data_IF_398247529147
#
_entry.id   IF_398247529147
#
_cell.length_a   1.000
_cell.length_b   1.000
_cell.length_c   1.000
_cell.angle_alpha   90.00
_cell.angle_beta   90.00
_cell.angle_gamma   90.00
#
_symmetry.space_group_name_H-M   'P 1'
#
loop_
_entity.id
_entity.type
_entity.pdbx_description
1 polymer ?
#
# COMPACT_ATOMS: atom_id res chain seq x y z
N UNK A 1 19.78 -0.30 -15.06
CA UNK A 1 19.17 0.83 -14.28
C UNK A 1 18.93 0.91 -12.96
N UNK A 2 18.91 1.71 -12.83
CA UNK A 2 19.10 1.76 -10.76
C UNK A 2 17.54 1.17 -10.33
N UNK A 3 17.93 0.32 -9.17
CA UNK A 3 16.11 -0.20 -8.58
C UNK A 3 16.16 0.76 -7.64
N UNK A 4 14.76 1.17 -7.30
CA UNK A 4 14.51 1.54 -5.54
C UNK A 4 14.46 0.30 -4.74
N UNK A 5 14.67 -0.05 -3.79
CA UNK A 5 14.41 -0.61 -2.77
C UNK A 5 13.91 -0.51 -1.79
N UNK A 6 12.60 -1.44 -1.31
CA UNK A 6 12.20 -1.10 -0.35
C UNK A 6 12.45 -2.41 0.81
N UNK A 7 12.46 -1.79 2.09
CA UNK A 7 12.78 -2.97 3.56
C UNK A 7 11.57 -2.77 4.12
N UNK A 8 10.53 -3.71 4.39
CA UNK A 8 9.99 -3.54 5.93
C UNK A 8 10.65 -4.83 6.40
N UNK A 9 10.80 -4.46 7.89
CA UNK A 9 11.37 -4.67 9.00
C UNK A 9 12.77 -6.07 8.48
N UNK A 10 13.99 -5.13 7.99
CA UNK A 10 14.72 -5.62 7.03
C UNK A 10 14.50 -6.35 5.97
N UNK A 11 13.57 -6.79 5.45
CA UNK A 11 12.75 -7.89 4.28
C UNK A 11 12.93 -7.15 3.25
N UNK A 12 13.97 -7.31 1.77
CA UNK A 12 13.67 -6.57 0.90
C UNK A 12 12.25 -6.70 0.27
N UNK A 13 11.15 -5.78 0.08
CA UNK A 13 10.55 -6.67 -1.15
C UNK A 13 10.30 -6.62 -2.55
N UNK A 14 9.84 -7.37 -2.86
CA UNK A 14 9.95 -8.14 -3.80
C UNK A 14 8.11 -7.79 -4.31
N UNK A 15 8.19 -7.12 -5.70
CA UNK A 15 7.15 -7.05 -6.45
C UNK A 15 6.29 -7.93 -6.68
N UNK A 16 4.78 -7.61 -6.25
CA UNK A 16 3.61 -7.64 -6.57
C UNK A 16 3.60 -8.85 -5.43
N UNK A 17 4.76 -8.74 -4.12
CA UNK A 17 4.41 -9.87 -3.24
C UNK A 17 3.00 -9.54 -2.30
N UNK A 18 2.41 -10.18 -1.33
CA UNK A 18 1.62 -10.27 -0.59
C UNK A 18 2.39 -9.71 0.89
N UNK A 19 2.38 -8.54 1.64
CA UNK A 19 2.23 -8.34 2.45
C UNK A 19 0.98 -8.18 3.58
N UNK A 20 1.15 -8.44 4.87
CA UNK A 20 -0.03 -8.29 6.13
C UNK A 20 -0.01 -6.57 6.50
N UNK A 21 -1.14 -6.00 6.47
CA UNK A 21 -1.23 -4.50 7.03
C UNK A 21 -0.15 -4.54 8.18
N UNK A 22 -0.21 -5.58 9.53
CA UNK A 22 0.58 -5.43 10.42
C UNK A 22 2.30 -5.46 9.85
N UNK A 23 2.68 -6.03 8.91
CA UNK A 23 4.15 -6.14 8.50
C UNK A 23 3.93 -4.60 7.67
N UNK A 24 3.33 -3.88 7.76
CA UNK A 24 3.60 -2.42 6.73
C UNK A 24 3.72 -1.57 7.58
N UNK A 25 3.39 -1.68 9.05
CA UNK A 25 2.65 -0.03 10.04
C UNK A 25 4.07 0.81 10.15
N UNK A 26 4.90 0.21 10.20
CA UNK A 26 6.37 1.13 10.37
C UNK A 26 6.95 1.32 9.23
N UNK A 27 7.32 2.81 8.87
CA UNK A 27 8.05 3.30 7.49
C UNK A 27 9.11 2.49 7.07
N UNK A 28 8.91 2.17 5.86
CA UNK A 28 10.00 1.05 5.22
C UNK A 28 11.42 2.03 5.19
N UNK A 29 12.32 1.01 5.21
CA UNK A 29 13.82 1.70 4.74
C UNK A 29 13.82 2.10 2.81
N UNK A 30 14.26 2.94 2.45
CA UNK A 30 14.07 2.74 0.93
C UNK A 30 15.73 3.32 0.80
N UNK A 31 16.17 2.64 -0.29
CA UNK A 31 17.57 2.43 -0.82
C UNK A 31 17.35 2.49 -2.42
N UNK A 32 18.17 4.07 -3.02
CA UNK A 32 18.59 3.92 -4.22
C UNK A 32 19.69 4.53 -4.44
N UNK A 33 20.25 4.75 -5.51
CA UNK A 33 21.72 5.81 -5.47
C UNK A 33 21.19 6.61 -5.90
N UNK A 34 21.05 7.43 -4.77
CA UNK A 34 20.52 9.22 -5.69
C UNK A 34 22.00 9.87 -5.78
N UNK A 35 22.04 9.96 -6.97
CA UNK A 35 22.40 11.58 -7.23
C UNK A 35 22.69 12.49 -7.07
N UNK A 36 23.35 13.14 -6.30
CA UNK A 36 23.61 14.61 -5.28
C UNK A 36 23.71 15.87 -6.17
N UNK A 37 23.51 15.71 -7.64
CA UNK A 37 22.94 17.11 -8.41
C UNK A 37 21.56 17.04 -8.85
N UNK A 38 21.32 16.48 -8.64
CA UNK A 38 19.41 16.04 -8.75
C UNK A 38 18.57 15.72 -7.38
N UNK A 39 17.39 16.25 -7.71
CA UNK A 39 16.31 16.56 -7.03
C UNK A 39 15.55 15.00 -7.13
N UNK A 40 14.83 14.70 -5.70
CA UNK A 40 13.67 13.48 -6.59
C UNK A 40 12.19 13.86 -5.61
N UNK A 41 11.52 13.20 -6.18
CA UNK A 41 10.07 12.59 -5.31
C UNK A 41 9.48 11.67 -5.16
N UNK A 42 9.44 10.84 -4.15
CA UNK A 42 8.64 9.43 -3.57
C UNK A 42 7.44 9.82 -3.33
N UNK A 43 6.77 8.99 -4.14
CA UNK A 43 4.89 8.79 -3.49
C UNK A 43 5.02 7.47 -3.64
N UNK A 44 4.00 7.30 -2.42
CA UNK A 44 3.38 5.86 -1.85
C UNK A 44 1.57 5.87 -2.26
N UNK A 45 1.38 5.30 -2.58
CA UNK A 45 -0.20 5.48 -3.09
C UNK A 45 -0.94 4.24 -3.29
N UNK A 46 -1.93 3.73 -2.76
CA UNK A 46 -3.75 3.20 -2.89
C UNK A 46 -4.35 3.19 -3.63
N UNK A 47 -4.36 3.12 -5.36
CA UNK A 47 -5.28 3.09 -6.33
C UNK A 47 -6.74 2.97 -6.09
N UNK A 48 -6.83 1.39 -5.20
CA UNK A 48 -7.91 0.72 -4.95
C UNK A 48 -8.45 1.16 -4.02
N UNK A 49 -8.23 2.56 -3.13
CA UNK A 49 -9.00 2.52 -2.08
C UNK A 49 -10.50 3.85 -2.14
N UNK A 50 -10.71 2.88 -1.36
CA UNK A 50 -12.90 3.06 -1.34
C UNK A 50 -13.15 4.72 -1.64
N UNK A 51 -12.82 5.92 -1.35
CA UNK A 51 -12.69 6.75 -1.87
C UNK A 51 -11.90 7.65 -3.26
N UNK A 52 -11.24 6.59 -3.72
CA UNK A 52 -10.26 7.31 -5.11
C UNK A 52 -8.82 6.82 -4.40
N UNK A 53 -7.96 7.35 -4.91
CA UNK A 53 -6.33 7.11 -5.02
C UNK A 53 -6.13 7.78 -3.43
N UNK A 54 -5.71 6.93 -2.64
CA UNK A 54 -4.90 7.72 -1.20
C UNK A 54 -3.48 7.84 -1.23
N UNK A 55 -2.80 9.05 -0.71
CA UNK A 55 -1.65 9.00 -0.61
C UNK A 55 -1.14 8.21 0.58
N UNK A 56 -0.12 7.54 0.57
CA UNK A 56 0.00 7.10 2.01
C UNK A 56 1.25 7.40 2.37
N UNK A 57 2.42 8.19 1.32
CA UNK A 57 3.60 8.97 1.54
C UNK A 57 4.00 9.74 0.55
N UNK A 58 4.40 11.19 0.71
CA UNK A 58 4.76 11.45 -0.10
C UNK A 58 6.28 12.54 0.87
N UNK A 59 7.24 12.62 -0.17
CA UNK A 59 8.36 13.09 -0.31
C UNK A 59 8.81 14.06 -1.36
N UNK A 60 9.30 15.31 -1.10
CA UNK A 60 10.18 15.90 -2.11
C UNK A 60 11.40 16.23 -1.78
N UNK A 61 11.86 16.87 -2.92
CA UNK A 61 13.18 17.92 -2.75
C UNK A 61 14.06 16.88 -1.91
N UNK A 62 13.91 15.64 -2.37
CA UNK A 62 15.30 14.68 -1.91
C UNK A 62 16.52 14.60 -2.78
N UNK A 63 17.32 14.42 -1.57
CA UNK A 63 18.50 15.01 -2.16
C UNK A 63 19.47 13.70 -1.58
N UNK A 64 20.03 12.56 -2.27
CA UNK A 64 21.29 11.91 -1.47
C UNK A 64 20.84 11.04 -0.43
N UNK A 65 20.13 10.88 0.03
CA UNK A 65 19.10 9.93 1.20
C UNK A 65 17.45 10.71 1.19
N UNK A 66 16.61 10.29 1.16
CA UNK A 66 15.32 10.26 1.82
C UNK A 66 14.89 11.24 3.08
N UNK A 67 15.55 10.90 4.37
CA UNK A 67 15.36 11.72 5.05
C UNK A 67 16.11 13.18 5.26
N UNK A 68 17.09 13.78 3.58
CA UNK A 68 17.08 14.95 3.54
C UNK A 68 15.85 15.89 2.62
N UNK A 69 14.65 14.95 2.34
CA UNK A 69 13.83 15.08 1.77
C UNK A 69 13.20 15.74 2.41
N UNK A 70 11.81 16.70 1.48
CA UNK A 70 10.37 17.94 2.29
C UNK A 70 9.30 16.89 2.23
N UNK A 71 8.76 16.44 3.66
CA UNK A 71 7.27 15.61 4.13
C UNK A 71 6.65 16.25 3.42
N UNK A 72 5.67 15.98 2.80
CA UNK A 72 4.46 16.97 2.23
C UNK A 72 3.42 16.03 2.79
N UNK A 73 3.35 14.40 3.22
CA UNK A 73 2.42 13.63 3.65
C UNK A 73 3.65 12.43 4.52
N UNK A 74 3.60 12.79 5.73
CA UNK A 74 4.08 11.43 6.51
C UNK A 74 3.61 9.97 5.96
N UNK A 75 4.57 9.36 6.49
CA UNK A 75 4.35 7.86 6.33
C UNK A 75 2.95 7.47 6.82
N UNK A 76 1.94 6.32 5.79
CA UNK A 76 0.53 6.02 6.96
C UNK A 76 0.88 4.53 6.37
N UNK A 77 1.02 3.98 7.51
CA UNK A 77 0.83 2.16 7.20
C UNK A 77 -0.48 1.97 6.30
N UNK A 78 -0.67 0.64 5.30
CA UNK A 78 -2.01 0.17 4.65
C UNK A 78 -2.82 -0.59 5.56
N UNK A 79 -3.75 0.28 6.05
CA UNK A 79 -5.32 -0.12 6.24
C UNK A 79 -6.21 -0.67 5.50
N UNK A 80 -6.55 -1.61 4.84
CA UNK A 80 -7.57 -1.37 3.74
C UNK A 80 -8.69 -2.14 4.87
N UNK A 81 -9.68 -1.66 3.63
CA UNK A 81 -11.08 -1.72 5.04
C UNK A 81 -11.41 -3.14 4.96
N UNK A 82 -12.09 -3.68 5.91
CA UNK A 82 -12.88 -4.96 5.74
C UNK A 82 -13.90 -5.27 4.65
N UNK A 83 -13.65 -6.43 3.74
CA UNK A 83 -14.72 -6.54 2.32
C UNK A 83 -14.41 -5.91 1.12
N UNK A 84 -13.10 -4.91 1.31
CA UNK A 84 -12.66 -4.50 0.31
C UNK A 84 -11.80 -4.99 -0.76
N UNK A 85 -11.33 -6.39 -0.20
CA UNK A 85 -10.74 -7.07 -1.24
C UNK A 85 -9.09 -6.60 -0.91
N UNK A 86 -8.32 -6.98 -2.12
CA UNK A 86 -6.98 -6.85 -2.25
C UNK A 86 -6.75 -5.35 -2.97
N UNK A 87 -6.13 -4.50 -2.03
CA UNK A 87 -5.44 -3.10 -2.21
C UNK A 87 -3.92 -3.00 -3.01
N UNK A 88 -3.62 -2.77 -3.53
CA UNK A 88 -2.11 -2.05 -3.99
C UNK A 88 -1.73 -1.31 -3.67
N UNK A 89 -0.31 -1.40 -2.94
CA UNK A 89 0.17 -0.47 -2.70
C UNK A 89 1.63 0.17 -3.34
N UNK A 90 1.55 1.48 -4.10
CA UNK A 90 2.32 1.65 -5.73
C UNK A 90 3.48 2.13 -4.76
N UNK A 91 4.90 2.14 -4.91
CA UNK A 91 6.06 3.34 -4.57
C UNK A 91 6.47 3.73 -6.25
N UNK A 92 6.28 5.08 -6.40
CA UNK A 92 7.04 5.78 -7.16
C UNK A 92 8.06 6.71 -7.12
N UNK A 93 9.19 7.05 -7.69
CA UNK A 93 10.18 7.48 -7.48
C UNK A 93 10.44 8.17 -8.70
N UNK A 94 10.14 9.49 -8.87
CA UNK A 94 10.42 10.45 -9.78
C UNK A 94 11.50 11.42 -9.42
N UNK A 95 12.31 12.06 -10.89
CA UNK A 95 13.27 13.16 -10.84
C UNK A 95 12.34 14.05 -10.44
N UNK A 96 12.89 15.18 -10.31
CA UNK A 96 12.21 16.49 -10.26
C UNK A 96 12.96 17.67 -10.93
N UNK A 97 12.52 18.51 -11.59
CA UNK A 97 13.12 19.26 -12.88
C UNK A 97 13.85 20.61 -12.20
N UNK A 98 13.21 20.83 -10.79
CA UNK A 98 13.74 21.82 -9.77
C UNK A 98 12.91 21.46 -8.81
N UNK A 99 13.31 22.72 -7.76
CA UNK A 99 12.85 22.38 -6.31
C UNK A 99 12.04 23.04 -6.37
N UNK A 100 11.14 22.26 -5.32
CA UNK A 100 9.81 22.56 -4.97
C UNK A 100 9.18 23.30 -4.04
N UNK A 101 8.82 24.23 -4.23
CA UNK A 101 8.06 25.01 -2.73
C UNK A 101 6.47 25.16 -2.45
N UNK A 102 6.58 23.39 -1.75
CA UNK A 102 4.94 23.28 -1.70
C UNK A 102 4.84 23.28 -0.34
N UNK A 103 3.72 23.42 0.39
CA UNK A 103 3.51 23.26 1.49
C UNK A 103 2.62 21.89 1.89
N UNK A 104 2.90 21.40 2.94
CA UNK A 104 2.64 20.13 3.17
C UNK A 104 1.01 19.71 2.75
N UNK A 105 0.48 19.08 1.78
CA UNK A 105 -0.52 18.69 2.10
C UNK A 105 -1.53 18.17 3.52
N UNK A 106 -3.06 18.81 3.75
CA UNK A 106 -3.77 18.22 4.75
C UNK A 106 -4.67 16.93 3.97
N UNK A 107 -4.50 16.65 3.14
CA UNK A 107 -5.67 15.54 2.54
C UNK A 107 -4.56 14.92 1.86
N UNK A 108 -5.13 13.44 1.81
CA UNK A 108 -4.36 12.07 1.49
C UNK A 108 -5.17 11.59 0.41
N UNK A 109 -6.34 11.89 0.12
CA UNK A 109 -7.48 11.76 -1.40
C UNK A 109 -7.11 12.47 -2.22
N UNK A 110 -6.34 12.66 -3.26
CA UNK A 110 -5.80 13.48 -4.51
C UNK A 110 -5.38 12.01 -5.77
N UNK A 111 -6.44 12.77 -6.52
CA UNK A 111 -5.61 11.25 -7.98
C UNK A 111 -4.13 11.57 -8.34
N UNK A 112 -3.56 10.49 -9.06
CA UNK A 112 -2.37 10.22 -9.14
C UNK A 112 -1.74 11.34 -9.86
N UNK A 113 -3.08 11.40 -11.03
CA UNK A 113 -1.83 12.87 -12.25
C UNK A 113 -2.57 13.90 -11.53
N UNK A 114 -3.84 14.29 -10.85
CA UNK A 114 -3.25 15.47 -10.56
C UNK A 114 -2.28 16.28 -9.52
N UNK A 115 -1.95 14.98 -8.76
CA UNK A 115 -0.63 15.01 -8.11
C UNK A 115 0.58 15.58 -8.54
N UNK A 116 0.76 14.28 -9.49
CA UNK A 116 1.91 14.66 -10.50
C UNK A 116 2.14 16.31 -11.02
N UNK A 117 0.92 16.63 -11.61
CA UNK A 117 1.19 17.74 -12.17
C UNK A 117 0.97 18.90 -10.86
N UNK A 118 0.54 19.00 -10.01
CA UNK A 118 1.11 20.18 -8.80
C UNK A 118 2.63 19.74 -8.49
N UNK A 119 3.23 18.91 -8.80
CA UNK A 119 4.53 18.65 -8.30
C UNK A 119 5.34 18.17 -9.60
N UNK A 120 5.03 18.91 -10.63
CA UNK A 120 5.32 19.06 -11.82
C UNK A 120 6.51 17.91 -12.14
N UNK A 121 5.94 16.79 -11.95
CA UNK A 121 6.98 15.71 -12.23
C UNK A 121 6.14 14.75 -13.25
N UNK A 122 6.64 14.10 -14.06
CA UNK A 122 5.79 13.27 -14.97
C UNK A 122 5.98 11.66 -15.51
N UNK A 123 7.32 11.31 -15.79
CA UNK A 123 7.66 9.82 -15.58
C UNK A 123 8.45 9.58 -14.50
N UNK A 124 7.99 8.18 -13.50
CA UNK A 124 9.27 7.92 -12.81
C UNK A 124 10.33 7.20 -13.04
N UNK A 125 11.10 7.33 -12.10
CA UNK A 125 12.50 6.22 -13.13
C UNK A 125 12.74 5.50 -12.33
N UNK A 126 12.19 4.75 -11.35
CA UNK A 126 11.44 3.67 -10.50
C UNK A 126 10.52 3.11 -10.03
N UNK A 127 10.01 2.16 -10.16
CA UNK A 127 8.04 1.43 -9.84
C UNK A 127 8.67 -0.12 -8.72
N UNK A 128 7.68 0.04 -7.67
CA UNK A 128 7.76 -1.21 -7.19
C UNK A 128 6.45 -1.27 -6.23
N UNK A 129 5.47 -2.35 -6.07
CA UNK A 129 4.59 -2.30 -5.57
C UNK A 129 4.57 -3.84 -4.80
N UNK A 130 3.48 -3.53 -3.66
CA UNK A 130 2.91 -4.74 -2.85
C UNK A 130 0.93 -4.91 -3.21
N UNK A 131 1.13 -6.21 -2.51
CA UNK A 131 -0.73 -6.32 -2.33
C UNK A 131 -0.39 -6.63 -0.65
N UNK A 132 -1.85 -6.04 -0.25
CA UNK A 132 -2.28 -6.06 1.22
C UNK A 132 -3.78 -5.89 0.72
N UNK A 133 -4.09 -6.97 1.87
CA UNK A 133 -5.84 -7.07 2.36
C UNK A 133 -6.00 -6.92 3.68
N UNK A 134 -7.10 -6.57 4.22
CA UNK A 134 -7.82 -6.81 5.15
C UNK A 134 -7.65 -8.39 5.86
N UNK A 135 -7.07 -8.50 7.40
CA UNK A 135 -7.32 -9.97 7.67
C UNK A 135 -8.12 -10.70 8.42
N UNK A 136 -9.01 -9.35 9.07
CA UNK A 136 -10.81 -9.88 9.11
C UNK A 136 -11.74 -10.48 8.24
N UNK A 137 -11.53 -10.66 6.81
CA UNK A 137 -11.77 -10.37 5.70
C UNK A 137 -11.61 -11.88 5.64
N UNK A 138 -12.84 -12.78 5.99
CA UNK A 138 -12.89 -14.20 5.14
C UNK A 138 -12.27 -15.48 5.70
N UNK A 139 -12.18 -15.58 6.89
CA UNK A 139 -12.21 -17.03 7.24
C UNK A 139 -13.86 -17.65 7.11
N UNK A 140 -13.79 -18.30 5.73
CA UNK A 140 -15.23 -18.82 5.81
C UNK A 140 -15.42 -20.12 6.77
N UNK A 141 -16.09 -19.81 7.84
CA UNK A 141 -16.33 -20.88 8.92
C UNK A 141 -17.12 -21.92 7.76
N UNK A 142 -16.34 -22.86 7.73
CA UNK A 142 -17.26 -24.03 7.04
C UNK A 142 -18.66 -24.70 8.28
N UNK A 143 -19.79 -24.14 8.14
CA UNK A 143 -20.72 -24.45 9.11
C UNK A 143 -20.36 -25.71 8.71
N UNK A 144 -19.95 -27.11 10.14
CA UNK A 144 -20.14 -28.65 9.92
C UNK A 144 -22.00 -28.76 9.44
N UNK A 145 -22.19 -28.62 8.54
CA UNK A 145 -23.36 -30.17 8.48
C UNK A 145 -23.32 -30.43 9.30
N UNK A 146 -24.43 -30.08 10.27
CA UNK A 146 -25.01 -31.14 11.13
C UNK A 146 -25.62 -32.49 10.52
N UNK A 147 -25.49 -33.49 10.06
CA UNK A 147 -26.03 -35.01 9.84
C UNK A 147 -27.23 -35.04 10.95
N UNK A 148 -28.41 -34.25 10.58
CA UNK A 148 -29.54 -35.02 11.42
C UNK A 148 -29.49 -36.47 11.64
N UNK A 149 -29.74 -36.80 12.41
CA UNK A 149 -30.09 -38.23 12.51
C UNK A 149 -31.56 -38.40 13.04
N UNK A 150 -32.09 -39.15 11.88
CA UNK A 150 -33.66 -39.64 11.76
C UNK A 150 -33.49 -40.74 12.44
N UNK A 151 -33.27 -40.86 14.06
CA UNK A 151 -34.55 -41.65 15.19
C UNK A 151 -35.98 -42.08 13.78
N UNK A 152 -36.07 -43.75 13.17
CA UNK A 152 -37.07 -44.12 12.71
C UNK A 152 -37.95 -45.06 14.08
N UNK A 153 -38.88 -44.24 14.48
CA UNK A 153 -39.73 -45.20 15.54
C UNK A 153 -40.66 -45.99 14.80
N UNK A 154 -40.09 -47.41 15.27
CA UNK A 154 -40.31 -48.66 15.21
C UNK A 154 -42.28 -48.51 15.43
N UNK A 155 -43.16 -48.27 14.96
CA UNK A 155 -44.28 -48.74 15.52
C UNK A 155 -44.79 -50.51 15.58
N UNK A 156 -44.79 -51.13 16.75
CA UNK A 156 -45.45 -52.40 16.82
C UNK A 156 -46.60 -52.35 16.99
N UNK A 157 -47.24 -52.71 16.02
CA UNK A 157 -48.79 -53.83 16.10
C UNK A 157 -48.70 -54.96 16.77
N UNK A 158 -49.36 -54.88 18.14
CA UNK A 158 -50.01 -55.72 18.79
C UNK A 158 -51.51 -56.31 18.50
N UNK A 159 -51.43 -57.71 18.04
CA UNK A 159 -52.96 -58.02 17.51
C UNK A 159 -52.82 -58.93 19.03
#
# INVERSE_FOLDING_TARGET
MEELEIYYNNKKLINDHFLKPTETQIEPKIKYNFNENNLYTLIMYDPDAVNGTHIHWLVTNIKNNIKNGKILLPYQGPAPPPKTGKHRYIFELYRQPEMLNVEPFEQRSISINLLRNKLNVSNYISKIKFISQNESGGKYKKTKRRKGYNKRTKRNKKY
#
